data_IF_770824594202
#
_entry.id   IF_770824594202
#
_cell.length_a   1.000
_cell.length_b   1.000
_cell.length_c   1.000
_cell.angle_alpha   90.00
_cell.angle_beta   90.00
_cell.angle_gamma   90.00
#
_symmetry.space_group_name_H-M   'P 1'
#
loop_
_entity.id
_entity.type
_entity.pdbx_description
1 polymer ?
#
# COMPACT_ATOMS: atom_id res chain seq x y z
N UNK A 1 -15.78 7.23 -1.08
CA UNK A 1 -15.41 8.01 0.33
C UNK A 1 -13.58 6.74 0.63
N UNK A 2 -12.93 7.64 1.40
CA UNK A 2 -11.61 7.33 1.71
C UNK A 2 -11.55 7.55 3.34
N UNK A 3 -11.49 6.55 4.06
CA UNK A 3 -10.56 6.73 4.99
C UNK A 3 -9.68 6.17 5.71
N UNK A 4 -8.99 7.01 7.26
CA UNK A 4 -8.09 5.75 8.04
C UNK A 4 -8.66 4.45 8.34
N UNK A 5 -8.05 3.60 8.03
CA UNK A 5 -8.43 2.47 8.80
C UNK A 5 -8.45 2.04 10.36
N UNK A 6 -8.89 1.41 11.31
CA UNK A 6 -9.04 1.54 12.56
C UNK A 6 -8.60 0.28 13.04
N UNK A 7 -8.46 -0.47 14.18
CA UNK A 7 -8.05 -1.99 14.71
C UNK A 7 -9.72 -2.65 14.60
N UNK A 8 -10.64 -1.95 14.57
CA UNK A 8 -12.02 -2.50 14.66
C UNK A 8 -12.34 -3.05 12.47
N UNK A 9 -11.50 -2.54 11.92
CA UNK A 9 -11.80 -2.78 10.80
C UNK A 9 -10.70 -4.13 10.16
N UNK A 10 -10.17 -4.10 11.09
CA UNK A 10 -9.17 -5.60 10.57
C UNK A 10 -9.51 -6.69 9.93
N UNK A 11 -11.26 -7.31 10.20
CA UNK A 11 -11.43 -8.35 9.25
C UNK A 11 -11.57 -7.97 7.70
N UNK A 12 -12.06 -6.31 7.85
CA UNK A 12 -12.12 -6.29 6.62
C UNK A 12 -11.55 -5.96 5.54
N UNK A 13 -10.20 -5.13 6.26
CA UNK A 13 -9.00 -5.19 5.74
C UNK A 13 -8.11 -6.82 5.23
N UNK A 14 -8.41 -7.28 6.00
CA UNK A 14 -7.77 -9.02 6.07
C UNK A 14 -8.63 -9.46 4.64
N UNK A 15 -9.93 -9.26 4.31
CA UNK A 15 -10.76 -9.88 3.46
C UNK A 15 -10.12 -9.10 1.90
N UNK A 16 -9.89 -7.68 2.05
CA UNK A 16 -9.62 -6.98 0.79
C UNK A 16 -8.07 -7.66 0.57
N UNK A 17 -7.52 -7.67 1.68
CA UNK A 17 -5.34 -7.88 1.47
C UNK A 17 -5.77 -9.70 0.68
N UNK A 18 -6.80 -10.57 1.12
CA UNK A 18 -6.78 -11.71 0.73
C UNK A 18 -6.51 -12.02 -0.93
N UNK A 19 -7.73 -10.64 -1.22
CA UNK A 19 -7.45 -10.70 -2.73
C UNK A 19 -6.30 -9.98 -3.63
N UNK A 20 -5.83 -9.11 -3.18
CA UNK A 20 -4.30 -8.75 -3.67
C UNK A 20 -2.96 -9.97 -3.55
N UNK A 21 -3.31 -10.66 -2.38
CA UNK A 21 -2.25 -11.89 -1.64
C UNK A 21 -3.06 -13.38 -1.47
N UNK A 22 -3.40 -13.95 -2.89
CA UNK A 22 -4.64 -15.05 -2.87
C UNK A 22 -4.18 -16.27 -1.68
N UNK A 23 -2.68 -16.04 -1.42
CA UNK A 23 -1.89 -17.65 -0.99
C UNK A 23 -2.38 -16.65 0.47
N UNK A 24 -2.55 -16.20 1.10
CA UNK A 24 -2.54 -15.53 2.39
C UNK A 24 -3.96 -16.05 3.33
N UNK A 25 -4.31 -16.70 4.29
CA UNK A 25 -5.00 -16.91 5.23
C UNK A 25 -5.95 -15.62 6.15
N UNK A 26 -7.15 -15.29 5.63
CA UNK A 26 -7.59 -14.06 6.59
C UNK A 26 -7.25 -13.91 7.96
N UNK A 27 -6.95 -14.87 8.99
CA UNK A 27 -6.87 -14.40 10.30
C UNK A 27 -5.10 -14.44 10.37
N UNK A 28 -4.26 -15.21 9.49
CA UNK A 28 -3.51 -14.57 9.62
C UNK A 28 -2.57 -12.99 9.05
N UNK A 29 -3.57 -13.00 8.00
CA UNK A 29 -3.50 -11.09 7.58
C UNK A 29 -3.73 -10.62 8.68
N UNK A 30 -4.85 -10.84 9.75
CA UNK A 30 -5.32 -10.00 10.67
C UNK A 30 -4.69 -10.12 11.74
N UNK A 31 -4.07 -10.77 11.84
CA UNK A 31 -2.67 -11.31 13.28
C UNK A 31 -1.54 -10.19 12.45
N UNK A 32 -1.23 -10.26 11.31
CA UNK A 32 -0.15 -9.26 11.21
C UNK A 32 -0.66 -8.07 10.95
N UNK A 33 -1.50 -8.17 9.85
CA UNK A 33 -2.41 -6.02 9.88
C UNK A 33 -2.25 -5.69 11.89
N UNK A 34 -2.78 -6.36 12.73
CA UNK A 34 -2.52 -5.96 13.82
C UNK A 34 -1.58 -5.47 14.45
N UNK A 35 -0.47 -6.36 14.12
CA UNK A 35 1.00 -5.83 14.99
C UNK A 35 1.24 -4.62 13.87
N UNK A 36 0.96 -4.19 12.87
CA UNK A 36 1.49 -3.28 12.23
C UNK A 36 0.71 -1.94 12.57
N UNK A 37 -0.76 -2.64 12.69
CA UNK A 37 -1.45 -1.22 13.02
C UNK A 37 -1.06 -0.49 14.54
N UNK A 38 -0.50 -1.11 15.17
CA UNK A 38 0.10 -1.14 16.61
C UNK A 38 1.29 -0.37 16.60
N UNK A 39 1.74 0.36 15.26
CA UNK A 39 3.05 0.97 15.14
C UNK A 39 2.59 2.14 15.00
N UNK A 40 3.07 3.28 15.14
CA UNK A 40 2.88 4.74 14.26
C UNK A 40 3.39 4.85 13.34
N UNK A 41 4.27 3.99 12.23
CA UNK A 41 5.14 3.94 11.39
C UNK A 41 4.02 3.43 10.04
N UNK A 42 2.95 2.83 10.43
CA UNK A 42 2.48 2.66 9.00
C UNK A 42 0.72 2.65 9.48
N UNK A 43 0.06 2.92 8.33
CA UNK A 43 -1.14 3.22 8.07
C UNK A 43 -1.78 2.35 6.73
N UNK A 44 -3.29 2.42 7.12
CA UNK A 44 -4.17 1.60 6.37
C UNK A 44 -5.31 2.38 6.02
N UNK A 45 -5.04 2.64 4.55
CA UNK A 45 -6.77 3.44 4.04
C UNK A 45 -7.71 2.22 3.79
N UNK A 46 -9.15 3.02 3.91
CA UNK A 46 -10.29 2.21 3.11
C UNK A 46 -10.99 2.83 2.52
N UNK A 47 -11.31 2.52 1.19
CA UNK A 47 -12.12 3.17 0.43
C UNK A 47 -13.65 2.27 0.33
N UNK A 48 -14.88 3.13 0.64
CA UNK A 48 -16.05 3.21 0.29
C UNK A 48 -16.63 3.41 -0.54
N UNK A 49 -17.03 2.47 -1.34
CA UNK A 49 -19.31 2.78 -1.95
C UNK A 49 -19.71 2.53 -1.52
N UNK A 50 -20.87 3.97 -0.70
CA UNK A 50 -21.65 3.76 0.32
C UNK A 50 -21.29 3.03 1.15
N UNK A 51 -21.59 1.43 1.51
CA UNK A 51 -21.11 1.16 3.27
C UNK A 51 -20.09 -0.06 2.87
N UNK A 52 -20.38 -0.04 1.58
CA UNK A 52 -19.18 -1.54 0.89
C UNK A 52 -17.95 -1.23 0.48
N UNK A 53 -17.02 -1.62 1.79
CA UNK A 53 -15.54 -1.19 1.62
C UNK A 53 -14.98 -2.08 0.60
N UNK A 54 -14.92 -1.30 -0.78
CA UNK A 54 -14.12 -1.65 -2.20
C UNK A 54 -12.56 -1.59 -2.84
N UNK A 55 -12.06 -1.51 -1.70
CA UNK A 55 -10.16 -1.32 -1.86
C UNK A 55 -10.17 -0.64 -0.55
N UNK A 56 -8.32 -1.21 -0.56
CA UNK A 56 -7.81 -0.56 0.66
C UNK A 56 -6.27 -0.25 -0.40
N UNK A 57 -4.96 0.61 0.63
CA UNK A 57 -4.12 0.69 0.69
C UNK A 57 -3.50 0.84 2.11
N UNK A 58 -2.09 0.41 1.64
CA UNK A 58 -1.29 0.06 3.32
C UNK A 58 -0.23 0.74 2.72
N UNK A 59 0.13 1.33 3.79
CA UNK A 59 1.77 2.33 3.82
C UNK A 59 2.27 2.28 5.08
N UNK A 60 3.34 2.50 5.10
CA UNK A 60 4.87 2.16 5.70
C UNK A 60 5.74 3.81 5.73
N UNK A 61 6.66 4.02 6.89
CA UNK A 61 7.75 4.87 6.46
C UNK A 61 8.81 3.83 6.76
N UNK A 62 9.30 3.61 6.13
CA UNK A 62 11.37 3.00 5.58
C UNK A 62 11.96 4.13 6.07
N UNK A 63 13.33 3.47 7.28
CA UNK A 63 13.69 4.67 7.75
C UNK A 63 15.06 3.97 7.23
N UNK A 64 15.16 2.68 6.58
CA UNK A 64 17.13 2.01 5.87
C UNK A 64 16.92 2.76 4.31
N UNK A 65 17.64 2.51 3.30
CA UNK A 65 17.94 3.26 2.06
C UNK A 65 16.78 2.57 1.28
N UNK A 66 15.91 3.54 0.63
CA UNK A 66 15.66 3.34 -0.91
C UNK A 66 15.51 3.56 -1.56
N UNK A 67 15.56 2.30 -2.89
CA UNK A 67 16.10 2.71 -4.21
C UNK A 67 15.49 3.95 -5.02
N UNK A 68 16.62 5.02 -4.91
CA UNK A 68 15.74 6.29 -5.82
C UNK A 68 15.83 7.52 -5.26
N UNK A 69 16.03 7.06 -3.59
CA UNK A 69 15.49 8.24 -2.50
C UNK A 69 16.89 8.77 -2.05
N UNK A 70 16.72 10.11 -1.81
CA UNK A 70 17.79 10.97 -1.16
C UNK A 70 17.07 11.59 0.48
N UNK A 71 16.30 11.14 1.11
CA UNK A 71 16.06 11.45 2.24
C UNK A 71 15.43 9.99 3.03
N UNK A 72 15.39 10.73 4.44
CA UNK A 72 14.90 9.53 5.39
C UNK A 72 13.79 10.67 6.05
N UNK A 73 12.98 9.53 7.00
CA UNK A 73 12.24 8.60 6.32
C UNK A 73 11.68 8.27 4.98
N UNK A 74 11.18 7.02 4.13
CA UNK A 74 10.64 7.69 2.91
C UNK A 74 9.11 6.93 3.03
N UNK A 75 7.61 7.63 2.56
CA UNK A 75 6.82 7.06 2.89
C UNK A 75 6.48 5.44 1.95
N UNK A 76 6.28 4.43 2.14
CA UNK A 76 6.20 3.76 1.38
C UNK A 76 4.60 3.26 1.11
N UNK A 77 4.47 2.93 -0.45
CA UNK A 77 2.96 2.07 -0.70
C UNK A 77 3.08 0.63 -0.74
N UNK A 78 3.17 -0.35 0.34
CA UNK A 78 3.07 -1.68 0.50
C UNK A 78 2.29 -2.29 -0.11
N UNK A 79 1.12 -1.93 -0.55
CA UNK A 79 0.16 -2.43 -0.97
C UNK A 79 -1.15 -1.39 -1.35
N UNK A 80 -1.68 -1.82 -2.63
CA UNK A 80 -2.95 -1.60 -3.06
C UNK A 80 -4.06 -1.80 -3.62
N UNK A 81 -5.64 -2.10 -3.58
CA UNK A 81 -6.03 -2.94 -4.22
C UNK A 81 -7.71 -2.00 -4.21
N UNK A 82 -8.40 -2.43 -5.39
CA UNK A 82 -9.61 -2.18 -5.47
C UNK A 82 -10.50 -3.25 -6.14
N UNK A 83 -11.80 -3.41 -5.71
CA UNK A 83 -12.29 -4.45 -6.22
C UNK A 83 -12.60 -4.30 -7.73
N UNK A 84 -12.66 -5.60 -8.42
CA UNK A 84 -13.05 -4.97 -9.89
C UNK A 84 -14.04 -4.08 -10.88
N UNK A 85 -14.97 -4.14 -9.79
CA UNK A 85 -16.41 -3.53 -10.90
C UNK A 85 -16.04 -2.05 -10.15
N UNK A 86 -15.12 -1.82 -9.42
CA UNK A 86 -14.72 -0.24 -8.42
C UNK A 86 -13.51 0.50 -9.52
N UNK A 87 -12.75 -0.54 -10.41
CA UNK A 87 -11.50 -0.15 -11.30
C UNK A 87 -11.75 1.05 -12.25
N UNK A 88 -10.21 1.66 -12.27
CA UNK A 88 -10.89 3.03 -13.99
C UNK A 88 -11.60 3.77 -13.38
N UNK A 89 -12.10 4.01 -12.19
CA UNK A 89 -12.80 4.90 -11.59
C UNK A 89 -11.84 6.23 -10.26
N UNK A 90 -10.61 6.10 -10.54
CA UNK A 90 -9.71 7.03 -9.55
C UNK A 90 -9.45 6.33 -8.11
N UNK A 91 -10.08 5.41 -8.18
CA UNK A 91 -10.04 5.17 -6.30
C UNK A 91 -8.92 5.00 -5.70
N UNK A 92 -7.98 4.27 -6.78
CA UNK A 92 -6.37 3.64 -6.39
C UNK A 92 -6.04 5.17 -6.53
N UNK A 93 -6.15 5.75 -7.02
CA UNK A 93 -5.31 6.94 -6.99
C UNK A 93 -5.76 7.96 -6.04
N UNK A 94 -7.12 7.79 -5.77
CA UNK A 94 -7.63 8.69 -3.94
C UNK A 94 -6.82 7.83 -2.93
N UNK A 95 -6.54 6.39 -3.01
CA UNK A 95 -6.20 5.97 -1.52
C UNK A 95 -4.42 6.33 -1.63
N UNK A 96 -4.21 6.46 -2.78
CA UNK A 96 -2.50 6.59 -2.70
C UNK A 96 -2.53 7.99 -2.36
N UNK A 97 -3.23 8.94 -2.49
CA UNK A 97 -3.17 10.28 -2.14
C UNK A 97 -3.38 10.35 -0.89
N UNK A 98 -4.48 9.57 -0.08
CA UNK A 98 -4.00 9.17 1.46
C UNK A 98 -3.01 8.83 1.89
N UNK A 99 -2.47 7.95 1.40
CA UNK A 99 -1.50 7.80 1.65
C UNK A 99 -0.23 8.55 1.49
N UNK A 100 0.00 9.43 0.45
CA UNK A 100 0.87 10.78 0.58
C UNK A 100 1.00 11.50 1.43
N UNK A 101 -0.66 11.90 1.73
CA UNK A 101 -0.94 13.09 2.76
C UNK A 101 -0.45 12.64 4.22
N UNK A 102 -0.54 11.30 4.57
CA UNK A 102 -0.05 10.72 5.53
C UNK A 102 1.20 10.78 5.81
N UNK A 103 2.29 10.24 4.68
CA UNK A 103 3.48 10.23 4.79
C UNK A 103 4.31 11.92 5.44
N UNK A 104 3.25 12.94 4.21
CA UNK A 104 3.83 14.46 4.60
C UNK A 104 3.29 14.58 5.92
N UNK A 105 2.62 14.25 6.52
CA UNK A 105 2.07 14.77 8.27
C UNK A 105 3.18 14.29 8.78
N UNK A 106 4.07 12.56 8.43
CA UNK A 106 4.93 12.22 9.09
C UNK A 106 7.11 12.77 9.29
N UNK A 107 6.45 14.25 8.02
CA UNK A 107 8.05 14.42 7.83
C UNK A 107 8.43 13.96 6.33
N UNK A 108 8.11 12.93 5.80
CA UNK A 108 8.71 12.90 4.40
C UNK A 108 8.20 14.02 3.00
N UNK A 109 9.71 13.37 2.51
CA UNK A 109 9.77 14.19 1.35
C UNK A 109 9.51 13.91 -0.17
N UNK A 110 9.52 12.42 0.33
CA UNK A 110 9.73 11.70 -0.89
C UNK A 110 8.39 10.40 -0.36
N UNK A 111 7.84 9.74 -1.38
CA UNK A 111 7.35 8.40 -1.45
C UNK A 111 8.11 7.37 -2.62
N UNK A 112 7.47 5.96 -2.11
CA UNK A 112 8.24 5.19 -3.11
C UNK A 112 7.52 4.09 -3.06
N UNK A 113 7.61 2.81 -4.08
CA UNK A 113 6.45 1.99 -4.09
C UNK A 113 7.68 0.67 -4.95
N UNK A 114 6.99 -0.01 -5.11
CA UNK A 114 7.59 -1.49 -6.27
C UNK A 114 6.75 -1.79 -6.98
N UNK A 115 6.91 -2.67 -8.21
CA UNK A 115 5.95 -4.12 -8.30
C UNK A 115 6.69 -4.80 -8.69
N UNK A 116 5.81 -5.86 -8.94
CA UNK A 116 6.72 -7.36 -9.67
C UNK A 116 7.23 -6.60 -11.45
N UNK A 117 8.46 -7.43 -11.89
CA UNK A 117 8.69 -7.00 -12.66
C UNK A 117 8.17 -7.43 -14.36
N UNK A 118 7.23 -8.32 -13.95
CA UNK A 118 5.97 -8.31 -14.81
C UNK A 118 4.57 -8.15 -14.75
N UNK A 119 4.79 -7.35 -13.79
CA UNK A 119 3.13 -6.74 -13.78
C UNK A 119 2.57 -4.98 -14.34
N UNK A 120 2.54 -5.65 -15.63
CA UNK A 120 2.69 -4.22 -16.62
C UNK A 120 1.18 -3.18 -16.08
N UNK A 121 0.34 -4.23 -15.70
CA UNK A 121 -0.93 -3.31 -15.38
C UNK A 121 -0.04 -2.29 -13.85
N UNK A 122 0.40 -2.51 -12.84
CA UNK A 122 0.94 -2.09 -11.80
C UNK A 122 1.46 -1.11 -12.58
N UNK A 123 3.01 -1.30 -12.97
CA UNK A 123 3.39 -0.74 -13.72
C UNK A 123 2.88 1.01 -14.31
N UNK A 124 2.17 0.28 -15.22
CA UNK A 124 1.16 1.61 -15.75
C UNK A 124 0.37 2.30 -14.77
N UNK A 125 0.10 2.14 -13.37
CA UNK A 125 -0.47 2.34 -12.92
C UNK A 125 0.45 3.66 -11.86
N UNK A 126 1.72 3.15 -11.63
CA UNK A 126 2.22 4.03 -11.17
C UNK A 126 2.79 4.74 -11.97
N UNK A 127 3.07 4.99 -13.40
CA UNK A 127 3.10 5.80 -14.03
C UNK A 127 2.62 6.79 -14.13
N UNK A 128 1.10 6.80 -14.26
CA UNK A 128 -0.09 7.20 -14.95
C UNK A 128 -0.49 8.59 -13.40
N UNK A 129 0.05 7.87 -12.37
CA UNK A 129 0.04 8.35 -10.85
C UNK A 129 1.09 9.66 -10.46
N UNK A 130 2.28 9.15 -11.22
CA UNK A 130 3.36 10.73 -11.11
C UNK A 130 4.31 9.51 -10.55
N UNK A 131 4.88 8.87 -9.71
CA UNK A 131 5.89 8.26 -9.98
C UNK A 131 6.81 7.51 -10.73
N UNK A 132 7.98 7.87 -10.81
CA UNK A 132 8.88 7.66 -11.72
C UNK A 132 9.88 6.74 -11.88
N UNK A 133 10.15 5.68 -12.78
CA UNK A 133 10.87 4.12 -12.70
C UNK A 133 12.11 5.15 -11.95
N UNK A 134 12.59 4.47 -10.83
CA UNK A 134 13.84 4.30 -10.29
C UNK A 134 14.72 3.29 -10.91
N UNK A 135 15.07 2.19 -10.63
CA UNK A 135 15.56 1.04 -11.10
C UNK A 135 14.89 -0.53 -11.17
N UNK A 136 15.73 -1.17 -12.05
CA UNK A 136 15.19 -2.35 -11.64
C UNK A 136 16.15 -3.46 -11.14
N UNK A 137 15.73 -4.26 -10.07
CA UNK A 137 16.91 -5.08 -9.89
C UNK A 137 16.18 -6.77 -9.64
N UNK A 138 17.83 -7.67 -9.22
CA UNK A 138 17.42 -8.44 -9.38
C UNK A 138 17.74 -9.31 -8.01
N UNK A 139 17.14 -10.05 -7.06
CA UNK A 139 17.00 -9.99 -5.55
C UNK A 139 17.79 -11.40 -5.84
N UNK A 140 18.28 -11.44 -4.52
CA UNK A 140 19.19 -13.16 -4.15
C UNK A 140 18.88 -13.11 -2.74
N UNK A 141 18.36 -14.60 -2.81
CA UNK A 141 18.44 -15.25 -0.93
C UNK A 141 19.59 -16.07 -0.48
N UNK A 142 20.18 -16.62 0.43
CA UNK A 142 20.76 -17.49 0.44
C UNK A 142 20.85 -18.05 2.06
N UNK A 143 20.36 -19.44 2.21
CA UNK A 143 20.22 -19.92 3.91
C UNK A 143 21.68 -20.27 3.97
N UNK A 144 21.54 -20.11 5.39
CA UNK A 144 23.07 -20.74 6.26
C UNK A 144 23.08 -21.55 7.13
#
# INVERSE_FOLDING_TARGET
>A
MIRKAEIKDLPILAELACQLWPDHMVEEMCSEFAEILAKPDAAYFLAYAEETAIGFAQCQLRHDYVEGTDSSPVGYLEGIYVADGYRKQGVAKELLSACESWAKTKGCTEFASDCELDNVQSLQFHLNVGFEEANRIICFTKKL
#
